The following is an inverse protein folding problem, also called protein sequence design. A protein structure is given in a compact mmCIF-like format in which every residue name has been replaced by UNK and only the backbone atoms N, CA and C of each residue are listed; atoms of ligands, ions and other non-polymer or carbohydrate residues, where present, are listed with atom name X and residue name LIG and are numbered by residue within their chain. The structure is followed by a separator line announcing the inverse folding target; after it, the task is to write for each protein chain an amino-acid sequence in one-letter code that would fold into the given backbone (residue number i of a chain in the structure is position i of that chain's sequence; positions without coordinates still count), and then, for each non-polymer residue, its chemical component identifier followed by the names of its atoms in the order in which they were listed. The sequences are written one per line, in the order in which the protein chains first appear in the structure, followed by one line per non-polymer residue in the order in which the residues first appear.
data_IF_495870821066
#
_entry.id   IF_495870821066
#
_cell.length_a   1.000
_cell.length_b   1.000
_cell.length_c   1.000
_cell.angle_alpha   90.00
_cell.angle_beta   90.00
_cell.angle_gamma   90.00
#
_symmetry.space_group_name_H-M   'P 1'
#
loop_
_entity.id
_entity.type
_entity.pdbx_description
1 polymer ?
#
# COMPACT_ATOMS: atom_id res chain seq x y z
N UNK A 1 3.84 -13.62 25.79
CA UNK A 1 2.19 -14.16 25.73
C UNK A 1 2.22 -13.99 23.95
N UNK A 2 1.46 -15.60 23.78
CA UNK A 2 1.70 -15.47 22.30
C UNK A 2 0.25 -15.10 21.97
N UNK A 3 0.08 -13.94 20.71
CA UNK A 3 -1.30 -13.48 20.37
C UNK A 3 -1.89 -14.84 19.50
N UNK A 4 -2.95 -15.31 20.02
CA UNK A 4 -3.53 -16.56 19.48
C UNK A 4 -4.54 -15.86 18.60
N UNK A 5 -4.02 -15.89 17.44
CA UNK A 5 -5.06 -15.12 16.22
C UNK A 5 -6.15 -16.67 15.77
N UNK A 6 -7.49 -16.06 16.28
CA UNK A 6 -8.41 -16.82 15.78
C UNK A 6 -8.86 -17.07 14.15
N UNK A 7 -8.39 -17.68 13.53
CA UNK A 7 -8.47 -18.45 12.34
C UNK A 7 -9.60 -18.47 11.35
N UNK A 8 -10.44 -18.07 12.08
CA UNK A 8 -12.00 -17.90 11.87
C UNK A 8 -12.15 -16.26 10.94
N UNK A 9 -11.12 -15.59 10.71
CA UNK A 9 -11.10 -14.33 9.69
C UNK A 9 -9.39 -13.79 9.28
N UNK A 10 -9.35 -14.97 9.18
CA UNK A 10 -7.76 -14.87 8.27
C UNK A 10 -8.21 -14.06 6.58
N UNK A 11 -7.78 -12.77 6.83
CA UNK A 11 -8.07 -12.26 5.59
C UNK A 11 -6.73 -12.56 4.75
N UNK A 12 -7.27 -13.46 3.79
CA UNK A 12 -6.21 -13.94 2.48
C UNK A 12 -5.31 -13.31 2.21
N UNK A 13 -4.11 -12.02 2.69
CA UNK A 13 -3.79 -11.52 1.81
C UNK A 13 -2.86 -12.08 0.79
N UNK A 14 -3.47 -11.76 -0.51
CA UNK A 14 -2.59 -12.43 -1.52
C UNK A 14 -1.68 -11.80 -1.87
N UNK A 15 -0.65 -11.85 -2.59
CA UNK A 15 0.22 -11.27 -3.40
C UNK A 15 -0.77 -10.55 -4.59
N UNK A 16 -0.42 -9.53 -5.30
CA UNK A 16 -0.67 -9.30 -6.54
C UNK A 16 0.12 -8.37 -7.22
N UNK A 17 0.15 -7.96 -8.08
CA UNK A 17 0.82 -6.55 -9.54
C UNK A 17 0.10 -6.05 -9.27
N UNK A 18 0.10 -4.86 -9.80
CA UNK A 18 -0.06 -3.70 -9.78
C UNK A 18 -1.17 -3.79 -11.15
N UNK A 19 -1.04 -4.81 -12.27
CA UNK A 19 -1.88 -4.49 -12.72
C UNK A 19 -2.78 -5.81 -12.89
N UNK A 20 -2.88 -6.17 -11.55
CA UNK A 20 -3.70 -7.61 -11.04
C UNK A 20 -4.82 -6.62 -10.04
N UNK A 21 -4.69 -5.28 -9.86
CA UNK A 21 -5.21 -4.70 -8.51
C UNK A 21 -6.80 -4.16 -9.44
N UNK A 22 -8.07 -4.49 -8.74
CA UNK A 22 -9.27 -4.00 -8.90
C UNK A 22 -10.29 -3.66 -7.30
N UNK A 23 -11.21 -3.28 -7.79
CA UNK A 23 -11.56 -2.67 -6.72
C UNK A 23 -12.32 -3.89 -5.64
N UNK A 24 -12.26 -3.82 -4.91
CA UNK A 24 -12.88 -4.63 -3.24
C UNK A 24 -11.67 -6.16 -3.27
N UNK A 25 -10.64 -6.00 -3.84
CA UNK A 25 -9.91 -6.51 -3.71
C UNK A 25 -9.28 -6.45 -2.95
N UNK A 26 -8.75 -7.32 -1.46
CA UNK A 26 -7.82 -7.44 -0.78
C UNK A 26 -6.23 -8.29 -0.71
N UNK A 27 -5.55 -7.27 -1.23
CA UNK A 27 -3.50 -7.68 -1.20
C UNK A 27 -3.04 -6.70 -0.78
N UNK A 28 -1.49 -7.69 -0.78
CA UNK A 28 -0.70 -6.54 -0.80
C UNK A 28 0.54 -6.93 -1.94
N UNK A 29 0.95 -5.39 -2.22
CA UNK A 29 1.64 -5.12 -3.85
C UNK A 29 3.46 -4.90 -3.04
N UNK A 30 4.24 -5.52 -3.58
CA UNK A 30 5.61 -5.06 -3.51
C UNK A 30 6.12 -4.48 -4.30
N UNK A 31 6.49 -2.79 -4.67
CA UNK A 31 6.73 -1.87 -5.30
C UNK A 31 7.75 -0.90 -5.38
N UNK A 32 7.84 -0.31 -6.33
CA UNK A 32 9.22 0.32 -6.08
C UNK A 32 8.43 2.04 -5.75
N UNK A 33 8.77 2.74 -5.20
CA UNK A 33 7.88 4.15 -5.23
C UNK A 33 8.78 4.91 -5.91
N UNK A 34 8.71 5.14 -7.04
CA UNK A 34 9.18 5.99 -8.12
C UNK A 34 9.15 7.80 -7.45
N UNK A 35 8.05 8.36 -7.44
CA UNK A 35 7.90 9.51 -6.95
C UNK A 35 7.17 9.72 -4.90
N UNK A 36 7.59 10.45 -4.45
CA UNK A 36 6.21 11.18 -3.25
C UNK A 36 6.15 12.52 -3.76
N UNK A 37 5.02 12.51 -3.31
CA UNK A 37 4.20 14.23 -2.83
C UNK A 37 3.83 14.37 -1.88
N UNK A 38 3.96 15.50 -1.27
CA UNK A 38 3.39 16.01 -0.53
C UNK A 38 3.12 17.51 0.00
N UNK A 39 1.98 17.38 0.61
CA UNK A 39 0.76 18.88 0.20
C UNK A 39 0.87 18.90 1.36
N UNK A 40 1.28 20.31 1.52
CA UNK A 40 1.44 21.48 3.00
C UNK A 40 0.69 22.70 2.90
N UNK A 41 -0.12 23.21 3.36
CA UNK A 41 -0.69 24.07 2.76
C UNK A 41 0.56 25.78 3.51
N UNK A 42 -0.34 26.53 3.50
CA UNK A 42 0.19 27.58 3.93
C UNK A 42 0.02 27.92 5.16
N UNK A 43 1.41 28.01 5.81
CA UNK A 43 1.66 27.99 7.48
C UNK A 43 1.07 27.00 8.45
N UNK A 44 1.28 25.75 7.28
CA UNK A 44 1.03 24.31 7.93
C UNK A 44 2.97 23.78 8.27
N UNK A 45 3.15 23.00 9.02
CA UNK A 45 4.58 22.35 9.19
C UNK A 45 4.28 20.79 8.64
N UNK A 46 3.22 20.19 8.66
CA UNK A 46 2.62 19.21 8.47
C UNK A 46 1.89 18.48 7.29
N UNK A 47 2.24 18.04 6.19
CA UNK A 47 1.32 17.51 5.35
C UNK A 47 -0.13 16.97 5.53
N UNK A 48 -0.83 17.77 4.66
CA UNK A 48 -2.50 17.28 4.56
C UNK A 48 -2.60 15.86 3.80
N UNK A 49 -1.59 15.87 3.12
CA UNK A 49 -2.27 14.71 2.03
C UNK A 49 -0.48 14.18 1.41
N UNK A 50 -0.46 12.98 1.20
CA UNK A 50 0.97 12.03 0.69
C UNK A 50 0.46 11.32 -0.37
N UNK A 51 0.76 11.85 -1.64
CA UNK A 51 0.49 10.88 -3.07
C UNK A 51 1.90 10.30 -3.16
N UNK A 52 1.40 8.69 -3.46
CA UNK A 52 2.44 7.82 -3.97
C UNK A 52 2.58 7.84 -5.56
N UNK A 53 3.55 8.01 -6.60
CA UNK A 53 3.39 7.09 -7.65
C UNK A 53 4.52 5.99 -7.64
N UNK A 54 3.40 4.48 -7.86
CA UNK A 54 4.24 3.28 -7.51
C UNK A 54 4.73 3.02 -9.11
N UNK A 55 5.65 2.14 -9.04
CA UNK A 55 6.16 1.40 -10.10
C UNK A 55 6.37 -0.06 -9.92
N UNK A 56 5.34 -1.24 -10.91
CA UNK A 56 5.57 -2.17 -10.47
C UNK A 56 7.27 -2.65 -11.04
N UNK A 57 8.07 -3.53 -10.25
CA UNK A 57 9.46 -3.94 -10.66
C UNK A 57 9.27 -5.08 -11.77
N UNK A 58 10.52 -4.69 -12.54
CA UNK A 58 10.06 -5.67 -13.91
C UNK A 58 11.22 -7.21 -13.46
N UNK A 59 10.59 -8.37 -14.04
CA UNK A 59 11.02 -9.15 -14.44
C UNK A 59 12.29 -9.70 -14.41
N UNK A 60 12.18 -10.70 -12.99
CA UNK A 60 13.78 -11.40 -12.86
C UNK A 60 14.00 -12.03 -14.23
#
# INVERSE_FOLDING_TARGET
MALTLTDKDSIKLIHARLAQLRPSLRAYVIVRVARKWETILPAQTEPINGDLLLVDGMIC
#
